data_IF_930786192652
#
_entry.id   IF_930786192652
#
_cell.length_a   1.000
_cell.length_b   1.000
_cell.length_c   1.000
_cell.angle_alpha   90.00
_cell.angle_beta   90.00
_cell.angle_gamma   90.00
#
_symmetry.space_group_name_H-M   'P 1'
#
loop_
_entity.id
_entity.type
_entity.pdbx_description
1 polymer ?
#
# COMPACT_ATOMS: atom_id res chain seq x y z
N UNK A 1 0.72 9.53 -7.71
CA UNK A 1 -0.11 9.16 -6.52
C UNK A 1 -1.85 8.85 -6.60
N UNK A 2 -1.97 7.77 -6.35
CA UNK A 2 -3.50 7.67 -6.54
C UNK A 2 -4.27 7.90 -5.02
N UNK A 3 -5.02 7.99 -5.37
CA UNK A 3 -5.34 8.92 -3.66
C UNK A 3 -7.62 8.39 -3.72
N UNK A 4 -7.74 7.82 -3.18
CA UNK A 4 -9.07 7.14 -2.83
C UNK A 4 -9.86 7.25 -1.31
N UNK A 5 -10.77 8.16 -1.35
CA UNK A 5 -11.11 8.75 0.02
C UNK A 5 -12.13 7.96 0.48
N UNK A 6 -12.82 7.35 1.53
CA UNK A 6 -13.82 6.52 1.96
C UNK A 6 -13.27 5.00 1.34
N UNK A 7 -12.43 4.59 1.20
CA UNK A 7 -12.05 3.35 0.56
C UNK A 7 -12.11 2.36 1.16
N UNK A 8 -12.16 2.38 2.52
CA UNK A 8 -12.67 1.52 3.68
C UNK A 8 -13.54 2.14 4.57
N UNK A 9 -14.64 1.40 5.47
CA UNK A 9 -15.64 2.31 6.43
C UNK A 9 -14.69 2.85 7.35
N UNK A 10 -15.11 4.02 8.04
CA UNK A 10 -14.56 4.35 9.52
C UNK A 10 -14.70 3.41 10.60
N UNK A 11 -16.09 2.96 10.50
CA UNK A 11 -15.90 1.67 11.56
C UNK A 11 -14.96 0.53 11.48
N UNK A 12 -14.72 0.15 10.12
CA UNK A 12 -13.30 -0.61 9.76
C UNK A 12 -12.29 -0.06 10.69
N UNK A 13 -11.83 1.08 10.49
CA UNK A 13 -10.87 1.85 10.86
C UNK A 13 -10.71 2.21 12.62
N UNK A 14 -12.10 2.23 13.09
CA UNK A 14 -11.71 2.42 14.73
C UNK A 14 -11.82 0.71 15.03
N UNK A 15 -11.87 -0.32 14.34
CA UNK A 15 -11.80 -1.41 14.84
C UNK A 15 -10.53 -2.13 15.16
N UNK A 16 -9.87 -1.75 13.68
CA UNK A 16 -8.18 -1.86 13.45
C UNK A 16 -7.60 -1.19 14.51
N UNK A 17 -8.19 -0.22 14.94
CA UNK A 17 -6.97 0.66 15.80
C UNK A 17 -7.39 0.25 17.43
N UNK A 18 -8.64 -0.21 17.72
CA UNK A 18 -9.14 -1.00 18.88
C UNK A 18 -8.63 -2.04 19.43
N UNK A 19 -8.61 -3.33 18.19
CA UNK A 19 -7.27 -4.31 18.59
C UNK A 19 -6.18 -4.24 18.03
N UNK A 20 -5.49 -2.89 17.50
CA UNK A 20 -4.15 -2.91 17.56
C UNK A 20 -3.69 -2.44 19.22
N UNK A 21 -4.32 -1.19 19.80
CA UNK A 21 -4.17 -0.94 21.06
C UNK A 21 -4.21 -1.75 21.72
N UNK A 22 -5.16 -3.15 22.38
CA UNK A 22 -5.32 -4.05 23.30
C UNK A 22 -4.19 -5.13 22.91
N UNK A 23 -3.25 -5.62 21.52
CA UNK A 23 -2.66 -6.20 21.03
C UNK A 23 -1.21 -6.34 21.58
N UNK A 24 -0.83 -7.69 22.26
CA UNK A 24 0.52 -7.53 23.45
C UNK A 24 1.51 -7.81 22.57
N UNK A 25 1.49 -8.01 21.48
CA UNK A 25 2.84 -7.93 20.09
C UNK A 25 2.98 -6.48 19.81
N UNK A 26 2.40 -5.81 20.19
CA UNK A 26 2.81 -4.25 19.40
C UNK A 26 4.28 -3.72 20.15
N UNK A 27 5.18 -3.84 19.04
CA UNK A 27 6.59 -3.73 19.35
C UNK A 27 6.82 -2.27 18.74
N UNK A 28 8.33 -1.58 19.11
CA UNK A 28 8.49 -0.57 18.22
C UNK A 28 8.48 -0.48 16.86
N UNK A 29 8.41 -0.02 16.04
CA UNK A 29 8.61 0.46 14.19
C UNK A 29 10.19 0.33 13.67
N UNK A 30 10.43 -0.61 13.06
CA UNK A 30 12.01 -0.43 12.55
C UNK A 30 11.57 0.18 10.86
N UNK A 31 12.56 0.72 10.76
CA UNK A 31 13.16 1.56 9.11
C UNK A 31 14.80 0.28 9.12
N UNK A 32 14.56 -0.25 7.93
CA UNK A 32 15.53 -1.18 7.33
C UNK A 32 15.37 -2.38 8.04
N UNK A 33 14.89 -2.69 8.65
CA UNK A 33 15.31 -3.66 9.87
C UNK A 33 15.86 -3.17 10.96
N UNK A 34 15.70 -2.35 11.09
CA UNK A 34 16.88 -1.39 12.49
C UNK A 34 15.99 -0.54 13.52
N UNK A 35 15.95 -0.40 14.25
CA UNK A 35 15.73 0.53 15.54
C UNK A 35 16.49 1.97 15.19
N UNK A 36 16.00 2.73 14.90
CA UNK A 36 16.08 4.18 15.24
C UNK A 36 15.53 5.18 14.85
N UNK A 37 14.85 5.83 16.04
CA UNK A 37 14.09 7.04 16.49
C UNK A 37 14.24 8.20 15.59
N UNK A 38 15.05 8.63 15.20
CA UNK A 38 15.43 9.80 14.27
C UNK A 38 15.37 9.85 12.72
N UNK A 39 14.85 8.06 12.57
CA UNK A 39 14.41 8.04 10.99
C UNK A 39 13.09 7.74 11.17
N UNK A 40 12.15 6.88 12.00
CA UNK A 40 10.93 6.35 12.27
C UNK A 40 10.88 6.19 13.66
N UNK A 41 9.48 6.70 14.22
CA UNK A 41 9.19 6.60 15.73
C UNK A 41 7.94 6.65 15.45
N UNK A 42 7.50 4.86 15.74
CA UNK A 42 6.23 4.48 15.68
C UNK A 42 6.11 3.10 16.85
N UNK A 43 5.02 2.93 16.66
CA UNK A 43 4.37 1.25 17.68
C UNK A 43 3.92 0.43 16.38
N UNK A 44 4.10 -0.92 16.08
CA UNK A 44 3.84 -1.31 14.51
C UNK A 44 3.38 -2.76 15.24
N UNK A 45 2.63 -3.59 13.95
CA UNK A 45 1.80 -4.98 14.82
C UNK A 45 1.43 -5.02 13.01
N UNK A 46 2.31 -6.54 12.74
CA UNK A 46 1.91 -7.26 11.13
C UNK A 46 0.59 -7.86 11.69
N UNK A 47 -0.52 -8.03 10.99
CA UNK A 47 -1.70 -8.56 11.10
C UNK A 47 -1.82 -9.29 10.39
N UNK A 48 -0.80 -9.34 8.71
CA UNK A 48 -1.80 -10.85 8.11
C UNK A 48 -1.19 -12.04 8.30
N UNK A 49 -2.24 -12.68 8.46
CA UNK A 49 -2.11 -14.12 8.65
C UNK A 49 -2.43 -14.87 9.86
N UNK A 50 -3.11 -13.21 10.67
CA UNK A 50 -3.19 -13.87 12.56
C UNK A 50 -4.87 -14.27 12.28
N UNK A 51 -5.60 -15.11 13.10
CA UNK A 51 -6.59 -14.83 13.14
C UNK A 51 -7.21 -14.33 13.69
N UNK A 52 -7.04 -13.86 14.64
CA UNK A 52 -7.75 -12.49 15.32
C UNK A 52 -7.69 -11.32 14.48
N UNK A 53 -7.35 -10.51 13.14
CA UNK A 53 -7.81 -10.02 12.42
C UNK A 53 -8.55 -10.43 11.34
N UNK A 54 -8.59 -11.82 11.11
CA UNK A 54 -8.86 -12.47 9.57
C UNK A 54 -10.52 -11.55 9.08
N UNK A 55 -11.03 -11.26 10.02
CA UNK A 55 -12.22 -10.32 9.61
C UNK A 55 -12.25 -9.23 9.21
N UNK A 56 -11.09 -7.83 9.69
CA UNK A 56 -11.05 -7.09 9.62
C UNK A 56 -9.73 -6.69 8.06
N UNK A 57 -9.03 -7.98 8.03
CA UNK A 57 -7.92 -8.13 6.89
C UNK A 57 -8.81 -8.18 5.22
N UNK A 58 -9.86 -9.10 5.97
CA UNK A 58 -10.32 -9.37 4.26
C UNK A 58 -10.91 -8.35 4.01
N UNK A 59 -11.90 -7.29 4.78
CA UNK A 59 -12.56 -6.14 4.04
C UNK A 59 -11.23 -4.92 3.42
N UNK A 60 -10.27 -5.05 4.21
CA UNK A 60 -9.24 -4.11 3.62
C UNK A 60 -8.36 -5.02 2.21
N UNK A 61 -8.06 -5.79 1.68
CA UNK A 61 -7.79 -6.76 0.85
C UNK A 61 -8.46 -6.34 -0.27
N UNK A 62 -10.07 -6.63 0.10
CA UNK A 62 -10.89 -6.42 -1.17
C UNK A 62 -10.63 -4.84 -1.15
N UNK A 63 -10.68 -3.67 -0.67
CA UNK A 63 -10.66 -2.54 -0.80
C UNK A 63 -9.30 -2.16 -1.73
N UNK A 64 -8.25 -2.74 -1.05
CA UNK A 64 -7.06 -2.63 -2.39
C UNK A 64 -6.76 -3.26 -3.67
N UNK A 65 -7.56 -4.31 -3.61
CA UNK A 65 -7.86 -5.05 -4.71
C UNK A 65 -9.21 -3.71 -5.90
N UNK A 66 -9.97 -3.24 -5.09
CA UNK A 66 -10.62 -1.90 -6.11
C UNK A 66 -10.02 -0.88 -6.71
N UNK A 67 -9.02 -0.75 -5.70
CA UNK A 67 -8.33 0.40 -5.69
C UNK A 67 -7.01 0.17 -6.71
N UNK A 68 -6.65 -1.09 -6.90
CA UNK A 68 -5.46 -2.09 -7.35
C UNK A 68 -5.94 -2.07 -9.08
N UNK A 69 -7.51 -2.31 -9.41
CA UNK A 69 -7.87 -2.62 -10.69
C UNK A 69 -8.38 -0.83 -11.16
N UNK A 70 -8.41 0.01 -10.40
CA UNK A 70 -8.64 1.49 -11.13
C UNK A 70 -7.26 2.16 -11.09
N UNK A 71 -6.45 2.12 -10.30
CA UNK A 71 -4.47 2.45 -10.99
C UNK A 71 -4.25 1.72 -12.02
N UNK A 72 -4.69 0.30 -11.50
CA UNK A 72 -3.59 -0.34 -13.29
C UNK A 72 -4.66 0.21 -14.77
N UNK A 73 -6.07 0.25 -14.68
CA UNK A 73 -6.89 1.12 -15.48
C UNK A 73 -5.85 2.65 -16.27
N UNK A 74 -5.78 3.34 -15.05
CA UNK A 74 -5.55 4.73 -15.39
C UNK A 74 -3.67 4.27 -15.73
N UNK A 75 -3.27 3.46 -15.29
CA UNK A 75 -1.62 3.37 -15.23
C UNK A 75 -1.46 1.84 -15.88
N UNK A 76 -1.54 1.60 -16.98
CA UNK A 76 -1.75 0.15 -17.72
C UNK A 76 -0.28 -0.44 -17.81
N UNK A 77 0.78 0.54 -18.27
CA UNK A 77 2.43 0.14 -17.74
C UNK A 77 3.23 -0.11 -16.66
N UNK A 78 2.22 -0.42 -15.53
CA UNK A 78 2.64 -0.58 -14.24
C UNK A 78 2.53 -2.16 -14.67
N UNK A 79 1.66 -2.84 -15.32
CA UNK A 79 1.37 -3.95 -15.67
C UNK A 79 2.36 -4.69 -17.02
N UNK A 80 2.34 -3.62 -18.33
CA UNK A 80 2.74 -3.69 -19.69
C UNK A 80 4.02 -3.62 -19.47
N UNK A 81 4.56 -2.58 -19.09
CA UNK A 81 5.79 -2.02 -19.47
C UNK A 81 7.10 -3.35 -19.52
N UNK A 82 6.94 -4.68 -17.99
CA UNK A 82 8.08 -5.91 -18.00
C UNK A 82 7.02 -6.95 -18.44
N UNK A 83 6.15 -7.07 -19.32
CA UNK A 83 6.24 -8.23 -19.66
C UNK A 83 4.80 -8.25 -21.03
N UNK A 84 5.07 -9.17 -22.37
CA UNK A 84 4.36 -9.21 -23.10
C UNK A 84 2.87 -10.02 -22.62
N UNK A 85 2.20 -9.41 -22.31
CA UNK A 85 0.65 -10.49 -22.32
C UNK A 85 -0.45 -10.60 -23.45
N UNK A 86 -0.52 -11.84 -23.98
CA UNK A 86 -1.84 -11.63 -24.67
C UNK A 86 -2.82 -11.93 -24.54
N UNK A 87 -3.88 -11.81 -25.04
CA UNK A 87 -5.83 -11.84 -24.99
C UNK A 87 -6.44 -12.34 -26.15
N UNK A 88 -7.25 -13.05 -26.12
CA UNK A 88 -7.91 -13.72 -27.61
C UNK A 88 -9.09 -12.22 -28.08
N UNK A 89 -8.90 -12.43 -29.11
CA UNK A 89 -9.48 -11.54 -29.92
C UNK A 89 -11.49 -11.94 -30.01
N UNK A 90 -12.06 -11.38 -29.56
CA UNK A 90 -13.67 -12.16 -29.10
C UNK A 90 -14.37 -12.77 -30.39
N UNK A 91 -14.11 -11.88 -31.17
CA UNK A 91 -14.57 -12.04 -32.79
C UNK A 91 -13.76 -13.66 -33.30
N UNK A 92 -12.26 -13.82 -33.48
CA UNK A 92 -11.57 -14.24 -34.33
C UNK A 92 -11.04 -15.69 -33.47
N UNK A 93 -10.74 -15.50 -31.61
CA UNK A 93 -10.34 -16.13 -31.34
C UNK A 93 -8.86 -16.42 -31.35
N UNK A 94 -8.18 -15.58 -32.04
CA UNK A 94 -6.55 -15.23 -32.54
C UNK A 94 -6.20 -14.77 -31.27
N UNK A 95 -4.84 -15.10 -30.88
CA UNK A 95 -4.04 -14.50 -29.74
C UNK A 95 -3.60 -13.19 -30.27
N UNK A 96 -4.01 -12.15 -29.59
CA UNK A 96 -3.47 -10.50 -29.95
C UNK A 96 -2.18 -10.00 -28.43
N UNK A 97 -1.73 -8.95 -28.80
CA UNK A 97 -0.95 -8.51 -27.64
C UNK A 97 -2.21 -7.68 -27.01
N UNK A 98 -1.70 -7.73 -25.83
CA UNK A 98 -2.43 -7.06 -24.88
C UNK A 98 -1.69 -5.32 -24.99
N UNK A 99 -3.19 -4.99 -25.28
CA UNK A 99 -2.92 -3.25 -25.45
C UNK A 99 -3.28 -2.38 -24.29
N UNK A 100 -3.01 -1.19 -24.30
CA UNK A 100 -3.35 -0.44 -22.55
C UNK A 100 -4.79 -0.26 -23.05
N UNK A 101 -5.53 -0.40 -23.91
CA UNK A 101 -6.67 0.18 -24.75
C UNK A 101 -7.76 -1.20 -24.49
N UNK A 102 -7.07 -2.44 -24.85
CA UNK A 102 -7.73 -3.95 -24.56
C UNK A 102 -7.83 -3.79 -22.86
N UNK A 103 -6.69 -3.35 -21.80
CA UNK A 103 -6.28 -3.88 -20.68
C UNK A 103 -7.64 -3.22 -20.05
N UNK A 104 -7.99 -1.61 -20.62
CA UNK A 104 -8.86 -0.78 -19.95
C UNK A 104 -9.92 -1.33 -20.39
N UNK A 105 -10.76 -2.29 -21.05
CA UNK A 105 -11.47 -2.66 -21.53
C UNK A 105 -12.28 -4.31 -21.20
N UNK A 106 -10.49 -5.06 -20.25
CA UNK A 106 -11.03 -6.17 -19.78
C UNK A 106 -12.12 -6.08 -18.68
N UNK A 107 -13.16 -7.02 -18.40
CA UNK A 107 -13.95 -7.22 -17.21
C UNK A 107 -13.00 -7.03 -16.08
N UNK A 108 -13.76 -6.58 -14.85
CA UNK A 108 -12.69 -6.49 -13.36
C UNK A 108 -12.26 -8.43 -13.33
N UNK A 109 -12.84 -9.14 -13.19
CA UNK A 109 -12.66 -10.67 -13.11
C UNK A 109 -11.37 -11.02 -14.01
N UNK A 110 -11.88 -10.64 -15.01
CA UNK A 110 -10.44 -11.04 -16.22
C UNK A 110 -8.91 -10.60 -15.78
N UNK A 111 -9.32 -8.66 -15.40
CA UNK A 111 -8.11 -7.84 -15.14
C UNK A 111 -7.58 -8.74 -13.71
N UNK A 112 -8.75 -9.20 -12.87
CA UNK A 112 -8.05 -9.06 -11.65
C UNK A 112 -7.11 -10.55 -11.43
N UNK A 113 -8.00 -11.63 -12.34
CA UNK A 113 -6.95 -12.82 -12.62
C UNK A 113 -5.72 -12.48 -13.21
N UNK A 114 -5.65 -11.58 -14.50
CA UNK A 114 -4.28 -11.32 -14.79
C UNK A 114 -3.39 -10.44 -13.49
N UNK A 115 -3.91 -9.88 -13.03
CA UNK A 115 -2.75 -9.19 -11.73
C UNK A 115 -2.12 -9.75 -10.91
N UNK A 116 -3.71 -11.23 -10.37
CA UNK A 116 -3.04 -12.29 -9.59
C UNK A 116 -1.95 -13.24 -10.46
N UNK A 117 -1.36 -13.32 -11.63
CA UNK A 117 -0.20 -13.56 -12.14
C UNK A 117 1.10 -13.20 -12.17
N UNK A 118 0.63 -11.73 -11.71
CA UNK A 118 2.04 -10.73 -12.20
C UNK A 118 2.14 -10.06 -10.50
N UNK A 119 1.10 -9.79 -9.36
CA UNK A 119 1.36 -9.31 -8.24
C UNK A 119 0.64 -10.19 -7.05
N UNK A 120 1.46 -9.98 -6.07
CA UNK A 120 0.78 -10.67 -4.56
C UNK A 120 0.96 -9.42 -3.36
N UNK A 121 -0.02 -9.44 -2.47
CA UNK A 121 0.15 -8.56 -1.45
C UNK A 121 1.33 -9.11 -0.79
N UNK A 122 2.16 -8.17 -0.08
CA UNK A 122 2.80 -7.96 0.96
C UNK A 122 2.26 -7.76 2.59
N UNK A 123 3.05 -7.87 3.37
CA UNK A 123 2.59 -8.10 5.08
C UNK A 123 1.78 -6.66 5.12
N UNK A 124 0.58 -7.10 5.92
CA UNK A 124 -0.23 -5.65 6.16
C UNK A 124 0.40 -5.27 7.66
N UNK A 125 0.55 -4.06 7.64
CA UNK A 125 1.24 -3.70 9.08
C UNK A 125 0.55 -2.44 9.69
N UNK A 126 -0.28 -2.44 10.98
CA UNK A 126 -0.48 -1.10 11.53
C UNK A 126 0.65 -0.59 12.05
N UNK A 127 0.33 0.74 11.99
CA UNK A 127 1.21 1.49 12.89
C UNK A 127 0.32 2.83 13.66
N UNK A 128 1.25 2.67 14.39
CA UNK A 128 0.74 4.07 15.37
C UNK A 128 2.13 5.18 15.29
N UNK A 129 1.33 6.51 15.46
CA UNK A 129 2.52 7.54 15.51
C UNK A 129 1.70 8.37 16.64
N UNK A 130 2.49 8.54 17.40
CA UNK A 130 2.29 9.34 18.58
C UNK A 130 2.25 10.47 18.03
N UNK A 131 1.67 11.62 18.85
CA UNK A 131 0.97 13.25 18.97
C UNK A 131 2.34 13.86 19.35
N UNK A 132 2.88 14.53 18.81
CA UNK A 132 4.00 15.37 19.23
C UNK A 132 5.78 14.68 18.89
N UNK A 133 5.46 13.46 18.93
CA UNK A 133 6.52 13.36 18.65
C UNK A 133 6.95 11.89 16.91
N UNK A 134 5.81 11.05 17.18
CA UNK A 134 5.60 9.84 16.26
C UNK A 134 5.98 10.38 14.68
N UNK A 135 6.48 10.05 13.76
CA UNK A 135 6.52 10.07 12.18
C UNK A 135 7.74 9.03 11.54
N UNK A 136 7.40 9.12 10.66
CA UNK A 136 8.82 8.79 9.47
C UNK A 136 9.39 9.54 8.41
N UNK A 137 10.35 10.17 10.36
CA UNK A 137 11.36 11.57 9.35
C UNK A 137 12.22 11.36 8.37
N UNK A 138 12.78 10.74 8.17
CA UNK A 138 13.45 10.39 6.56
C UNK A 138 12.58 10.37 5.53
N UNK A 139 13.18 11.32 4.33
CA UNK A 139 12.69 11.10 3.02
C UNK A 139 13.08 9.48 2.34
N UNK A 140 12.32 8.66 2.09
CA UNK A 140 12.69 7.55 1.40
C UNK A 140 11.94 6.64 0.51
N UNK A 141 12.65 5.81 -0.14
CA UNK A 141 11.67 4.92 -1.55
C UNK A 141 11.43 3.63 -0.70
N UNK A 142 10.68 2.90 -0.90
CA UNK A 142 9.93 1.68 -0.60
C UNK A 142 11.45 0.17 -0.98
N UNK A 143 11.74 0.89 -2.44
CA UNK A 143 12.79 0.04 -2.76
C UNK A 143 14.58 0.00 -2.44
N UNK A 144 14.94 -0.75 -2.07
CA UNK A 144 16.56 -0.57 -1.39
C UNK A 144 17.17 -1.77 -1.22
N UNK A 145 18.26 -2.18 -2.38
CA UNK A 145 19.10 -3.06 -2.11
C UNK A 145 19.92 -3.83 -0.98
N UNK A 146 19.95 -3.43 0.22
CA UNK A 146 20.54 -3.59 1.51
C UNK A 146 19.56 -4.88 1.95
N UNK A 147 19.16 -5.58 1.21
CA UNK A 147 17.89 -6.89 1.91
C UNK A 147 18.80 -8.10 1.05
N UNK A 148 19.06 -8.91 1.61
CA UNK A 148 19.66 -10.43 1.25
C UNK A 148 19.07 -10.80 0.45
N UNK A 149 17.44 -10.82 1.32
CA UNK A 149 16.38 -11.74 0.24
C UNK A 149 15.67 -10.94 -0.33
N UNK A 150 16.39 -10.07 -1.48
CA UNK A 150 16.18 -8.92 -2.17
C UNK A 150 14.21 -8.51 -2.20
N UNK A 151 13.68 -8.79 -1.00
CA UNK A 151 11.96 -8.18 -0.96
C UNK A 151 11.41 -6.97 -1.24
N UNK A 152 12.28 -5.61 -0.45
CA UNK A 152 11.91 -4.79 -1.17
C UNK A 152 12.26 -4.28 -2.61
N UNK A 153 13.25 -5.44 -3.15
CA UNK A 153 13.47 -5.22 -4.66
C UNK A 153 12.13 -5.27 -5.56
N UNK A 154 11.11 -6.34 -4.98
CA UNK A 154 10.23 -6.88 -6.05
C UNK A 154 8.65 -5.96 -5.03
N UNK A 155 9.04 -4.85 -4.99
CA UNK A 155 7.99 -3.44 -4.54
C UNK A 155 7.90 -2.99 -5.42
N UNK A 156 6.21 -3.09 -5.66
CA UNK A 156 6.22 -1.97 -7.18
C UNK A 156 4.44 -0.75 -6.73
N UNK A 157 4.28 -1.45 -5.64
CA UNK A 157 3.27 -0.36 -5.45
C UNK A 157 2.86 -0.31 -3.72
N UNK A 158 3.45 0.59 -2.89
CA UNK A 158 3.30 0.85 -1.64
C UNK A 158 1.82 0.74 -1.73
N UNK A 159 0.72 0.93 -0.43
CA UNK A 159 -0.24 1.75 -0.16
C UNK A 159 -0.18 1.82 1.36
N UNK A 160 -0.85 2.46 1.16
CA UNK A 160 -1.68 2.78 2.74
C UNK A 160 -3.14 3.31 2.87
N UNK A 161 -3.73 2.86 4.12
CA UNK A 161 -4.62 3.45 4.57
C UNK A 161 -4.45 4.62 6.09
N UNK A 162 -5.35 5.28 5.71
CA UNK A 162 -5.68 6.56 7.33
C UNK A 162 -6.47 5.63 7.64
N UNK A 163 -6.27 5.64 9.25
CA UNK A 163 -7.49 4.59 10.28
C UNK A 163 -7.59 5.76 11.20
N UNK A 164 -7.26 7.17 11.04
CA UNK A 164 -8.06 8.15 11.85
C UNK A 164 -7.89 9.28 11.24
N UNK A 165 -8.38 10.75 11.61
CA UNK A 165 -8.22 11.97 10.82
C UNK A 165 -7.38 12.85 11.91
N UNK A 166 -6.20 13.16 11.18
CA UNK A 166 -5.32 14.08 12.09
C UNK A 166 -5.68 15.35 11.72
N UNK A 167 -6.43 16.20 12.20
CA UNK A 167 -6.47 17.98 11.81
C UNK A 167 -4.90 18.36 11.39
N UNK A 168 -4.27 18.88 12.21
CA UNK A 168 -2.50 19.31 12.51
C UNK A 168 -1.66 18.23 12.11
N UNK A 169 -0.77 18.69 10.91
CA UNK A 169 0.29 17.51 11.10
C UNK A 169 -0.17 16.25 10.54
N UNK A 170 0.95 15.19 10.88
CA UNK A 170 0.67 13.65 10.34
C UNK A 170 0.75 13.35 9.04
N UNK A 171 0.73 14.81 8.09
CA UNK A 171 1.00 14.83 6.59
C UNK A 171 1.94 13.40 5.96
N UNK A 172 1.37 12.97 4.87
CA UNK A 172 2.67 11.73 3.92
C UNK A 172 2.80 13.16 2.85
N UNK A 173 4.15 13.26 2.78
CA UNK A 173 4.60 14.12 2.02
C UNK A 173 5.73 13.32 0.84
N UNK A 174 5.35 13.78 -0.86
CA UNK A 174 5.98 13.83 -1.89
C UNK A 174 6.87 14.51 -2.13
N UNK A 175 8.16 14.22 -2.24
CA UNK A 175 9.30 15.03 -2.33
C UNK A 175 9.13 15.78 -4.47
N UNK A 176 9.12 14.87 -5.12
CA UNK A 176 8.87 15.28 -6.32
C UNK A 176 7.80 15.94 -7.19
N UNK A 177 7.24 15.74 -6.37
CA UNK A 177 5.29 15.68 -6.60
C UNK A 177 5.01 16.81 -5.88
N UNK A 178 5.43 17.92 -5.37
CA UNK A 178 5.22 18.85 -4.56
C UNK A 178 3.73 18.29 -3.65
N UNK A 179 3.29 17.05 -3.53
CA UNK A 179 2.19 16.92 -3.10
C UNK A 179 2.06 16.75 -1.60
N UNK A 180 1.14 16.60 -0.38
CA UNK A 180 1.01 16.74 0.59
C UNK A 180 -0.45 16.11 0.61
N UNK A 181 -0.63 14.65 1.88
CA UNK A 181 -2.31 14.73 2.04
C UNK A 181 -2.45 14.52 3.64
N UNK A 182 -2.80 15.38 3.77
CA UNK A 182 -3.47 15.13 5.45
C UNK A 182 -4.11 13.99 5.55
N UNK A 183 -3.94 13.33 7.11
CA UNK A 183 -4.48 12.04 7.39
C UNK A 183 -6.32 12.14 7.39
N UNK A 184 -6.79 11.19 6.99
CA UNK A 184 -8.18 11.46 6.65
C UNK A 184 -8.94 9.41 6.53
N UNK A 185 -9.62 9.35 7.63
CA UNK A 185 -10.24 7.94 7.79
C UNK A 185 -10.61 7.38 6.51
N UNK A 186 -10.53 5.86 6.65
CA UNK A 186 -11.12 5.41 5.37
C UNK A 186 -9.71 5.69 3.87
N UNK A 187 -8.80 7.10 3.80
CA UNK A 187 -8.58 7.06 2.61
C UNK A 187 -7.63 6.01 2.30
N UNK A 188 -7.26 5.38 1.42
CA UNK A 188 -6.44 4.36 0.55
C UNK A 188 -5.53 5.26 -0.19
N UNK A 189 -3.78 5.60 0.05
CA UNK A 189 -3.16 6.25 -1.00
C UNK A 189 -2.42 5.27 -1.47
N UNK A 190 -1.76 4.85 -3.10
CA UNK A 190 -1.32 3.99 -3.43
C UNK A 190 -0.38 5.01 -4.61
N UNK A 191 0.81 4.78 -4.62
CA UNK A 191 1.94 5.24 -4.98
C UNK A 191 3.42 4.23 -6.13
N UNK A 192 4.06 4.74 -6.82
CA UNK A 192 4.93 3.60 -7.14
C UNK A 192 6.07 3.53 -6.14
N UNK A 193 7.05 2.29 -5.96
CA UNK A 193 7.47 2.14 -4.59
C UNK A 193 9.12 2.83 -5.09
N UNK A 194 9.38 3.48 -6.26
CA UNK A 194 10.90 4.06 -6.68
C UNK A 194 10.80 5.65 -5.89
N UNK A 195 12.38 5.77 -6.21
CA UNK A 195 12.87 6.83 -6.11
C UNK A 195 12.24 8.09 -6.60
N UNK A 196 11.65 8.00 -7.64
CA UNK A 196 10.47 8.69 -8.03
C UNK A 196 9.46 9.33 -7.20
N UNK A 197 9.03 8.71 -6.62
CA UNK A 197 8.22 8.99 -4.86
C UNK A 197 8.54 8.81 -4.19
N UNK A 198 9.84 9.57 -3.75
CA UNK A 198 10.43 9.70 -2.41
C UNK A 198 9.82 10.31 -1.61
N UNK A 199 9.00 10.36 -0.64
CA UNK A 199 8.27 10.43 0.37
C UNK A 199 8.65 10.11 2.34
N UNK A 200 7.83 11.00 2.82
CA UNK A 200 8.23 10.74 4.27
C UNK A 200 6.63 11.13 5.20
N UNK A 201 6.51 10.76 6.36
CA UNK A 201 5.56 10.97 7.11
C UNK A 201 5.87 12.23 8.42
N UNK A 202 5.30 13.49 8.45
CA UNK A 202 5.45 14.39 9.61
C UNK A 202 4.65 13.51 10.82
N UNK A 203 5.02 14.28 11.71
CA UNK A 203 4.43 14.35 13.12
C UNK A 203 2.93 14.64 13.11
N UNK A 204 2.23 13.93 13.66
CA UNK A 204 0.88 14.31 14.22
C UNK A 204 1.15 15.27 14.97
N UNK A 205 0.28 16.49 15.59
CA UNK A 205 0.15 17.82 16.32
C UNK A 205 -1.42 17.53 17.21
N UNK A 206 -2.41 17.36 15.94
CA UNK A 206 -3.89 17.50 16.74
C UNK A 206 -4.55 16.55 17.55
N UNK A 207 -3.35 15.05 17.36
CA UNK A 207 -3.75 13.78 17.91
C UNK A 207 -2.86 12.50 16.97
N UNK A 208 -3.03 11.07 17.83
CA UNK A 208 -2.43 10.49 16.94
C UNK A 208 -2.56 9.90 16.18
N UNK A 209 -1.64 9.17 14.93
CA UNK A 209 -1.33 8.98 14.00
C UNK A 209 -1.93 7.70 13.87
N UNK A 210 -2.92 6.93 12.84
CA UNK A 210 -3.03 5.46 13.27
C UNK A 210 -3.08 4.98 11.48
N UNK A 211 -2.13 4.25 10.79
CA UNK A 211 -2.44 3.58 9.82
C UNK A 211 -2.18 2.24 9.61
N UNK A 212 -2.46 1.80 8.22
CA UNK A 212 -2.48 0.27 7.82
C UNK A 212 -1.22 0.23 6.60
N UNK A 213 -0.37 -0.09 6.25
CA UNK A 213 0.18 -0.15 4.88
C UNK A 213 0.92 -1.23 4.53
N UNK A 214 1.13 -1.68 3.59
CA UNK A 214 1.77 -2.64 2.72
C UNK A 214 2.03 -2.32 1.21
N UNK A 215 2.38 -3.47 0.34
CA UNK A 215 2.77 -3.35 -0.31
C UNK A 215 2.29 -4.56 -2.13
N UNK A 216 2.07 -3.96 -3.25
CA UNK A 216 1.32 -4.95 -3.65
C UNK A 216 3.34 -5.10 -4.86
N UNK A 217 3.52 -6.36 -4.85
CA UNK A 217 4.65 -6.77 -5.18
C UNK A 217 4.91 -8.05 -6.32
N UNK A 218 5.43 -7.94 -7.05
CA UNK A 218 6.12 -8.97 -8.27
C UNK A 218 5.53 -10.21 -7.71
N UNK A 219 5.04 -11.46 -8.19
CA UNK A 219 5.57 -12.83 -8.19
C UNK A 219 6.77 -13.39 -7.71
N UNK A 220 6.58 -13.63 -6.75
CA UNK A 220 8.04 -14.66 -6.78
C UNK A 220 8.27 -15.66 -8.71
N UNK A 221 9.22 -15.28 -9.07
CA UNK A 221 9.71 -16.98 -9.90
C UNK A 221 8.79 -18.04 -9.70
N UNK A 222 8.52 -18.59 -10.46
CA UNK A 222 8.37 -20.22 -9.61
C UNK A 222 9.63 -21.21 -10.06
N UNK A 223 10.04 -22.15 -8.83
CA UNK A 223 11.22 -22.74 -9.31
C UNK A 223 11.39 -23.66 -10.54
#
# INVERSE_FOLDING_TARGET
VHVAPEAVPASLCSELIARFEAHPEVSPGLAGGRLDPRIKSSRDLGVLGRPEFADLVEPVVQATRRELLRYVRRYPFVVLAGSSFATHDARTGTSIALTPELLRELPDSALMGLLQQVFRLGDLNLQHYARHSGGYFAWHAEVSPGDPTSEPLHRVLPFMIYLNDVAEGGETEWYYQDLSIQPRAGTLVMWPAYFTHTHRGRTPRSGDKYILTSWILFQRARP
#
